data_IF_716125075107
#
_entry.id   IF_716125075107
#
_cell.length_a   1.000
_cell.length_b   1.000
_cell.length_c   1.000
_cell.angle_alpha   90.00
_cell.angle_beta   90.00
_cell.angle_gamma   90.00
#
_symmetry.space_group_name_H-M   'P 1'
#
loop_
_entity.id
_entity.type
_entity.pdbx_description
1 polymer ?
#
# COMPACT_ATOMS: atom_id res chain seq x y z
N UNK A 1 -7.03 15.57 10.62
CA UNK A 1 -4.87 14.76 10.87
C UNK A 1 -5.00 15.12 9.12
N UNK A 2 -4.32 15.14 8.67
CA UNK A 2 -3.21 14.86 7.44
C UNK A 2 -2.71 13.00 7.05
N UNK A 3 -2.63 13.22 6.07
CA UNK A 3 -2.20 11.29 5.55
C UNK A 3 -1.16 11.53 6.29
N UNK A 4 0.10 12.26 6.83
CA UNK A 4 1.52 11.78 6.95
C UNK A 4 1.12 11.51 8.52
N UNK A 5 0.23 12.28 9.15
CA UNK A 5 -0.43 12.07 11.11
C UNK A 5 -1.48 10.79 10.56
N UNK A 6 -1.83 10.42 9.96
CA UNK A 6 -2.93 9.69 9.71
C UNK A 6 -1.67 8.76 9.90
N UNK A 7 -0.95 8.17 9.16
CA UNK A 7 -0.11 7.10 9.06
C UNK A 7 0.77 6.98 10.12
N UNK A 8 1.28 7.70 10.62
CA UNK A 8 2.15 7.97 11.98
C UNK A 8 1.30 7.73 13.50
N UNK A 9 0.51 8.33 13.86
CA UNK A 9 -0.33 7.78 14.28
C UNK A 9 -1.55 6.66 15.13
N UNK A 10 -2.03 6.23 13.94
CA UNK A 10 -2.78 5.03 13.68
C UNK A 10 -2.31 4.01 12.69
N UNK A 11 -1.69 4.02 11.55
CA UNK A 11 -1.54 3.09 10.68
C UNK A 11 -0.36 2.29 10.84
N UNK A 12 0.68 3.07 11.32
CA UNK A 12 1.76 2.14 11.32
C UNK A 12 1.81 1.67 12.55
N UNK A 13 1.34 2.22 14.09
CA UNK A 13 0.68 1.46 15.65
C UNK A 13 0.18 0.21 15.06
N UNK A 14 -0.99 0.52 14.29
CA UNK A 14 -1.55 -0.65 14.13
C UNK A 14 -0.75 -1.70 13.01
N UNK A 15 -0.01 -1.79 12.46
CA UNK A 15 0.77 -2.69 11.68
C UNK A 15 1.67 -3.53 12.83
N UNK A 16 2.74 -2.46 13.10
CA UNK A 16 3.41 -2.92 14.12
C UNK A 16 2.44 -3.77 15.28
N UNK A 17 1.42 -3.81 16.29
CA UNK A 17 0.62 -4.54 16.01
C UNK A 17 0.07 -5.72 15.99
N UNK A 18 -0.13 -5.44 14.98
CA UNK A 18 -0.22 -6.96 13.99
C UNK A 18 0.97 -7.76 13.95
N UNK A 19 2.07 -7.34 14.40
CA UNK A 19 3.52 -8.02 14.26
C UNK A 19 4.44 -7.47 13.27
N UNK A 20 3.91 -6.91 12.14
CA UNK A 20 4.95 -6.43 11.10
C UNK A 20 6.33 -5.95 11.47
N UNK A 21 6.76 -6.02 10.72
CA UNK A 21 8.38 -5.46 11.25
C UNK A 21 8.67 -6.04 12.63
N UNK A 22 8.23 -6.42 13.10
CA UNK A 22 8.16 -7.13 14.59
C UNK A 22 8.52 -8.73 14.55
N UNK A 23 7.84 -9.32 13.88
CA UNK A 23 7.57 -10.79 13.96
C UNK A 23 8.79 -10.97 13.18
N UNK A 24 9.52 -12.24 13.16
CA UNK A 24 11.24 -12.74 12.61
C UNK A 24 10.59 -13.43 10.86
N UNK A 25 11.43 -12.36 9.98
CA UNK A 25 11.38 -12.31 8.49
C UNK A 25 9.97 -11.60 8.26
N UNK A 26 9.18 -10.71 8.88
CA UNK A 26 8.38 -9.67 8.35
C UNK A 26 9.38 -8.32 8.07
N UNK A 27 8.76 -7.79 7.65
CA UNK A 27 9.08 -6.19 6.96
C UNK A 27 7.73 -5.26 6.47
N UNK A 28 8.13 -3.75 6.85
CA UNK A 28 7.61 -3.15 6.08
C UNK A 28 8.24 -2.77 5.42
N UNK A 29 8.02 -2.14 3.90
CA UNK A 29 8.65 -1.75 3.16
C UNK A 29 7.77 -0.29 2.64
N UNK A 30 8.24 1.06 2.91
CA UNK A 30 7.55 2.04 2.11
C UNK A 30 7.88 2.93 1.09
N UNK A 31 6.99 3.41 0.66
CA UNK A 31 7.27 4.46 -0.40
C UNK A 31 7.85 3.61 -1.93
N UNK A 32 7.35 2.18 -1.82
CA UNK A 32 8.00 1.58 -2.69
C UNK A 32 7.29 1.90 -4.18
N UNK A 33 7.85 2.04 -5.42
CA UNK A 33 8.04 2.44 -6.63
C UNK A 33 7.77 1.58 -7.60
N UNK A 34 6.46 1.59 -8.08
CA UNK A 34 5.59 1.05 -9.28
C UNK A 34 6.15 1.45 -10.23
N UNK A 35 6.85 0.39 -11.49
CA UNK A 35 6.87 0.92 -12.13
C UNK A 35 5.86 1.54 -13.70
N UNK A 36 6.10 2.44 -14.12
CA UNK A 36 4.97 2.54 -15.13
C UNK A 36 4.81 2.01 -16.36
N UNK A 37 3.98 1.55 -17.07
CA UNK A 37 4.03 0.79 -18.31
C UNK A 37 4.36 2.03 -19.71
N UNK A 38 5.31 1.38 -20.62
CA UNK A 38 5.49 1.52 -22.07
C UNK A 38 3.92 2.15 -22.71
N UNK A 39 3.87 3.55 -22.95
CA UNK A 39 3.00 3.78 -23.89
C UNK A 39 3.53 4.08 -25.39
N UNK A 40 2.85 4.23 -26.19
CA UNK A 40 3.40 4.11 -27.39
C UNK A 40 4.19 5.49 -27.97
N UNK A 41 5.11 5.29 -28.73
CA UNK A 41 6.01 6.44 -29.27
C UNK A 41 7.47 6.31 -28.23
N UNK A 42 7.56 4.79 -27.06
CA UNK A 42 8.38 4.46 -26.07
C UNK A 42 8.65 5.37 -25.11
N UNK A 43 7.40 6.43 -24.51
CA UNK A 43 7.47 6.92 -23.45
C UNK A 43 6.63 5.88 -22.22
N UNK A 44 7.14 6.45 -21.44
CA UNK A 44 6.50 5.28 -20.03
C UNK A 44 5.17 6.13 -19.18
N UNK A 45 3.90 5.72 -18.72
CA UNK A 45 3.55 6.33 -17.97
C UNK A 45 4.07 6.17 -16.79
N UNK A 46 3.52 7.61 -16.29
CA UNK A 46 4.04 8.35 -14.51
C UNK A 46 4.18 6.95 -13.93
N UNK A 47 5.30 6.65 -13.22
CA UNK A 47 5.19 5.88 -12.08
C UNK A 47 4.53 6.30 -10.68
N UNK A 48 4.14 5.01 -10.16
CA UNK A 48 3.47 5.47 -9.15
C UNK A 48 3.83 4.86 -7.58
N UNK A 49 4.00 5.35 -6.71
CA UNK A 49 4.33 5.17 -5.11
C UNK A 49 3.30 4.66 -4.27
N UNK A 50 3.63 3.09 -4.11
CA UNK A 50 3.03 2.02 -2.76
C UNK A 50 3.05 3.23 -1.95
N UNK A 51 2.03 3.16 -0.59
CA UNK A 51 2.48 3.82 0.52
C UNK A 51 3.37 2.71 1.81
N UNK A 52 2.90 1.49 1.63
CA UNK A 52 3.03 0.55 2.21
C UNK A 52 3.45 -1.03 1.49
N UNK A 53 4.35 -2.01 1.45
CA UNK A 53 4.13 -3.28 1.14
C UNK A 53 4.36 -3.99 2.09
N UNK A 54 3.60 -5.46 2.44
CA UNK A 54 4.37 -5.83 3.49
C UNK A 54 5.24 -7.07 2.90
N UNK A 55 5.67 -7.71 3.13
CA UNK A 55 6.90 -8.25 2.93
C UNK A 55 7.02 -9.65 3.93
N UNK A 56 7.34 -10.78 3.87
CA UNK A 56 7.51 -11.67 4.74
C UNK A 56 8.26 -13.09 4.16
N UNK A 57 9.72 -12.99 4.39
CA UNK A 57 10.50 -13.62 3.89
C UNK A 57 10.91 -13.73 2.42
N UNK A 58 11.15 -12.18 2.45
CA UNK A 58 11.34 -11.75 0.96
C UNK A 58 10.04 -12.24 -0.18
N UNK A 59 9.07 -12.33 0.14
CA UNK A 59 7.53 -12.72 -0.56
C UNK A 59 6.77 -11.36 -0.22
N UNK A 60 6.34 -10.54 -1.17
CA UNK A 60 5.49 -9.53 -1.27
C UNK A 60 4.07 -10.01 -0.97
N UNK A 61 3.19 -9.53 0.26
CA UNK A 61 2.43 -10.07 0.41
C UNK A 61 0.99 -9.27 0.05
N UNK A 62 1.24 -7.98 0.71
CA UNK A 62 0.30 -6.78 0.55
C UNK A 62 0.84 -5.23 0.16
N UNK A 63 -0.24 -4.50 -0.91
CA UNK A 63 0.00 -3.23 -0.68
C UNK A 63 -0.99 -2.24 0.08
N UNK A 64 -0.53 -1.78 0.79
CA UNK A 64 -1.55 -0.82 1.52
C UNK A 64 -1.27 0.40 1.40
N UNK A 65 -2.63 1.27 0.78
CA UNK A 65 -2.50 2.44 0.01
C UNK A 65 -3.18 3.26 1.50
N UNK A 66 -2.58 4.45 1.90
CA UNK A 66 -3.27 5.08 3.36
C UNK A 66 -3.89 6.58 2.85
N UNK A 67 -4.71 6.79 3.33
CA UNK A 67 -5.32 8.21 3.47
C UNK A 67 -5.36 8.65 4.13
N UNK A 68 -5.72 10.01 3.97
CA UNK A 68 -5.81 11.06 5.58
C UNK A 68 -7.22 10.71 6.20
N UNK A 69 -7.19 10.89 7.39
CA UNK A 69 -8.39 10.46 8.38
C UNK A 69 -9.23 10.64 8.36
N UNK A 70 -9.87 11.76 7.58
CA UNK A 70 -11.42 12.24 7.26
C UNK A 70 -11.49 11.98 6.01
N UNK A 71 -10.67 11.14 5.10
CA UNK A 71 -11.02 11.00 3.44
C UNK A 71 -11.54 9.96 3.07
N UNK A 72 -12.04 9.82 2.45
CA UNK A 72 -13.30 8.61 1.93
C UNK A 72 -12.13 7.22 1.15
N UNK A 73 -12.39 6.33 1.32
CA UNK A 73 -11.22 5.55 1.05
C UNK A 73 -11.81 4.88 -0.41
N UNK A 74 -12.80 5.91 -1.47
CA UNK A 74 -12.49 4.98 -2.79
C UNK A 74 -11.46 5.36 -3.70
N UNK A 75 -10.80 6.74 -3.79
CA UNK A 75 -9.60 6.43 -4.52
C UNK A 75 -8.52 5.52 -3.98
N UNK A 76 -8.34 5.42 -3.13
CA UNK A 76 -7.57 4.98 -2.26
C UNK A 76 -7.23 3.03 -2.61
N UNK A 77 -8.75 2.84 -2.71
CA UNK A 77 -8.95 1.64 -3.14
C UNK A 77 -8.96 1.41 -4.98
N UNK A 78 -8.75 2.32 -5.55
CA UNK A 78 -8.38 1.98 -6.93
C UNK A 78 -6.97 1.69 -6.90
N UNK A 79 -6.48 2.82 -6.33
CA UNK A 79 -4.85 3.00 -5.91
C UNK A 79 -4.12 1.92 -5.92
N UNK A 80 -4.90 1.43 -4.40
CA UNK A 80 -4.28 -0.13 -4.09
C UNK A 80 -4.37 -1.19 -5.07
N UNK A 81 -5.68 -1.31 -6.19
CA UNK A 81 -5.46 -2.09 -7.12
C UNK A 81 -4.47 -2.12 -7.86
N UNK A 82 -4.45 -0.81 -8.32
CA UNK A 82 -3.27 -0.67 -9.22
C UNK A 82 -1.80 -1.24 -9.30
N UNK A 83 -1.49 -0.75 -7.64
CA UNK A 83 -0.15 -0.76 -7.07
C UNK A 83 0.07 -2.58 -7.10
N UNK A 84 -1.20 -3.02 -6.69
CA UNK A 84 -0.88 -4.56 -6.30
C UNK A 84 -0.89 -5.12 -7.51
N UNK A 85 -1.30 -4.99 -8.52
CA UNK A 85 -1.75 -5.13 -9.77
C UNK A 85 -0.44 -4.99 -10.73
N UNK A 86 0.55 -3.49 -10.63
CA UNK A 86 2.09 -4.37 -10.93
C UNK A 86 2.98 -4.30 -10.26
N UNK A 87 2.98 -4.80 -8.74
CA UNK A 87 3.71 -5.35 -8.27
C UNK A 87 4.00 -6.84 -7.76
N UNK A 88 2.55 -7.51 -8.78
CA UNK A 88 2.35 -8.89 -8.59
C UNK A 88 2.00 -9.12 -7.28
N UNK A 89 1.09 -8.39 -6.52
CA UNK A 89 0.55 -8.63 -5.11
C UNK A 89 -0.82 -9.29 -5.49
N UNK A 90 -0.81 -10.14 -4.58
CA UNK A 90 -2.29 -10.58 -3.87
C UNK A 90 -3.21 -10.00 -3.50
N UNK A 91 -2.44 -9.47 -2.52
CA UNK A 91 -3.66 -8.87 -1.04
C UNK A 91 -3.30 -6.96 -1.52
N UNK A 92 -4.78 -5.98 -1.10
CA UNK A 92 -4.48 -5.23 -1.59
C UNK A 92 -5.44 -4.08 -0.41
N UNK A 93 -4.98 -3.16 -0.18
CA UNK A 93 -5.99 -2.61 1.46
C UNK A 93 -5.80 -1.10 1.19
N UNK A 94 -6.82 -0.47 1.20
CA UNK A 94 -6.50 1.26 1.31
C UNK A 94 -7.37 1.52 2.98
N UNK A 95 -6.50 2.33 3.24
CA UNK A 95 -7.41 2.92 5.06
C UNK A 95 -6.68 4.03 5.55
N UNK A 96 -7.82 4.76 6.09
CA UNK A 96 -7.46 5.80 6.76
C UNK A 96 -7.53 6.48 7.87
N UNK A 97 -7.41 4.94 8.43
CA UNK A 97 -6.51 4.89 10.23
C UNK A 97 -8.34 4.30 11.50
N UNK A 98 -9.30 4.91 10.60
CA UNK A 98 -10.71 4.85 11.06
C UNK A 98 -11.45 3.58 10.22
N UNK A 99 -11.16 3.55 9.07
CA UNK A 99 -11.81 1.94 8.04
C UNK A 99 -10.69 1.28 7.22
N UNK A 100 -10.89 0.35 7.25
CA UNK A 100 -9.61 -0.56 6.12
C UNK A 100 -10.73 -1.28 4.56
N UNK A 101 -10.69 -1.05 3.72
CA UNK A 101 -10.79 -1.92 2.96
C UNK A 101 -9.80 -3.21 2.16
N UNK A 102 -10.30 -4.40 2.15
CA UNK A 102 -9.69 -5.44 1.40
C UNK A 102 -10.29 -5.53 -0.01
N UNK A 103 -8.97 -5.75 -0.83
CA UNK A 103 -9.11 -6.75 -1.86
C UNK A 103 -8.06 -8.07 -2.42
N UNK A 104 -8.97 -8.97 -2.23
CA UNK A 104 -8.42 -10.25 -3.36
C UNK A 104 -8.27 -9.78 -4.21
N UNK A 105 -6.85 -9.84 -5.40
CA UNK A 105 -6.78 -9.87 -6.61
C UNK A 105 -6.82 -11.07 -7.66
N UNK A 106 -6.79 -11.88 -6.49
CA UNK A 106 -7.36 -13.29 -7.56
C UNK A 106 -9.06 -14.05 -7.81
#
# INVERSE_FOLDING_TARGET
>A
MNEAETRAEHIDPALKAAGWGVVDGSRIRREVIAPGRLQGKGQRAKAEIADYVLVYRNTKLAVIEAKAWDKPLTEGVGQAKSYAAKLAVRSAFATNGQSIYGIDMD
#
